data_IF_357169037832
#
_entry.id   IF_357169037832
#
_cell.length_a   1.000
_cell.length_b   1.000
_cell.length_c   1.000
_cell.angle_alpha   90.00
_cell.angle_beta   90.00
_cell.angle_gamma   90.00
#
_symmetry.space_group_name_H-M   'P 1'
#
loop_
_entity.id
_entity.type
_entity.pdbx_description
1 polymer ?
#
# COMPACT_ATOMS: atom_id res chain seq x y z
N UNK A 1 14.72 4.32 14.22
CA UNK A 1 15.10 5.55 13.37
C UNK A 1 16.31 6.58 13.61
N UNK A 2 16.61 6.49 14.62
CA UNK A 2 18.41 6.72 14.67
C UNK A 2 19.12 6.25 13.89
N UNK A 3 19.16 4.78 13.45
CA UNK A 3 19.95 4.58 12.25
C UNK A 3 19.60 4.91 11.16
N UNK A 4 18.35 5.49 10.87
CA UNK A 4 18.20 5.79 9.45
C UNK A 4 18.42 7.56 9.12
N UNK A 5 18.42 8.39 10.52
CA UNK A 5 18.56 9.25 10.80
C UNK A 5 20.46 9.83 9.95
N UNK A 6 21.00 8.89 10.48
CA UNK A 6 22.76 9.05 10.00
C UNK A 6 23.19 8.71 8.22
N UNK A 7 22.33 8.18 7.53
CA UNK A 7 22.31 8.46 5.99
C UNK A 7 20.83 8.43 5.69
N UNK A 8 19.78 9.86 5.96
CA UNK A 8 18.63 9.92 5.56
C UNK A 8 18.23 9.62 4.25
N UNK A 9 19.25 9.81 3.58
CA UNK A 9 18.93 10.04 1.57
C UNK A 9 18.94 8.55 0.99
N UNK A 10 19.21 7.38 1.78
CA UNK A 10 19.74 6.09 1.99
C UNK A 10 17.88 5.45 2.39
N UNK A 11 18.57 5.33 4.08
CA UNK A 11 18.16 4.63 4.69
C UNK A 11 16.85 4.68 5.14
N UNK A 12 16.10 5.43 4.90
CA UNK A 12 14.45 5.47 5.20
C UNK A 12 13.57 4.72 4.22
N UNK A 13 14.22 5.11 2.62
CA UNK A 13 13.51 4.13 1.93
C UNK A 13 14.38 2.44 2.10
N UNK A 14 14.93 2.28 2.84
CA UNK A 14 15.70 1.10 2.86
C UNK A 14 14.87 0.50 4.19
N UNK A 15 14.08 1.20 5.04
CA UNK A 15 13.17 0.68 5.99
C UNK A 15 12.00 0.32 5.75
N UNK A 16 11.29 1.14 4.75
CA UNK A 16 10.05 1.06 3.76
C UNK A 16 9.95 -0.05 3.10
N UNK A 17 11.38 -0.19 2.37
CA UNK A 17 11.70 -1.94 1.93
C UNK A 17 11.10 -3.01 3.11
N UNK A 18 11.99 -3.22 4.14
CA UNK A 18 11.63 -4.60 5.07
C UNK A 18 10.81 -4.44 6.25
N UNK A 19 10.02 -3.27 6.49
CA UNK A 19 9.15 -3.49 7.62
C UNK A 19 8.10 -3.75 7.10
N UNK A 20 7.03 -4.11 8.05
CA UNK A 20 5.50 -4.49 7.90
C UNK A 20 4.86 -2.91 7.47
N UNK A 21 4.38 -2.08 6.36
CA UNK A 21 3.49 -1.67 6.73
C UNK A 21 2.12 -1.55 7.43
N UNK A 22 1.35 -2.53 7.56
CA UNK A 22 0.50 -2.87 8.27
C UNK A 22 0.56 -3.74 9.76
N UNK A 23 -0.72 -3.74 10.56
CA UNK A 23 -0.19 -4.78 12.26
C UNK A 23 0.27 -6.20 11.70
N UNK A 24 0.53 -7.03 12.66
CA UNK A 24 0.79 -8.44 12.85
C UNK A 24 -0.56 -8.63 12.82
N UNK A 25 -0.28 -10.23 12.04
CA UNK A 25 -1.49 -10.68 11.56
C UNK A 25 -2.61 -10.16 10.24
N UNK A 26 -2.02 -9.31 10.07
CA UNK A 26 -2.48 -8.72 8.37
C UNK A 26 -1.77 -9.30 7.06
N UNK A 27 -1.74 -10.58 7.00
CA UNK A 27 -0.98 -11.22 5.71
C UNK A 27 -1.56 -10.73 4.26
N UNK A 28 -2.80 -11.01 4.36
CA UNK A 28 -3.45 -10.38 3.41
C UNK A 28 -4.51 -9.06 3.11
N UNK A 29 -4.75 -8.79 4.67
CA UNK A 29 -6.11 -7.53 4.94
C UNK A 29 -5.52 -6.71 5.73
N UNK A 30 -5.16 -5.52 5.23
CA UNK A 30 -4.30 -4.64 6.45
C UNK A 30 -5.48 -3.98 6.43
N UNK A 31 -5.79 -3.42 8.16
CA UNK A 31 -6.57 -3.14 9.23
C UNK A 31 -5.79 -1.82 9.67
N UNK A 32 -4.53 -1.16 9.30
CA UNK A 32 -3.83 -0.01 9.18
C UNK A 32 -3.01 -0.07 9.33
N UNK A 33 -2.47 1.32 9.70
CA UNK A 33 -0.72 1.35 9.24
C UNK A 33 0.23 0.59 10.96
N UNK A 34 1.22 0.34 10.73
CA UNK A 34 2.05 -0.45 11.73
C UNK A 34 2.59 1.39 12.74
N UNK A 35 2.52 1.35 13.80
CA UNK A 35 3.61 1.90 14.58
C UNK A 35 4.81 2.03 14.26
N UNK A 36 5.23 1.26 13.62
CA UNK A 36 6.83 1.81 12.80
C UNK A 36 6.66 2.21 11.59
N UNK A 37 5.69 1.96 10.91
CA UNK A 37 5.41 2.95 9.61
C UNK A 37 5.06 3.98 9.83
N UNK A 38 3.87 4.46 10.76
CA UNK A 38 3.66 5.97 11.19
C UNK A 38 4.27 6.53 11.53
N UNK A 39 5.71 5.93 12.28
CA UNK A 39 6.86 6.66 12.65
C UNK A 39 7.56 6.89 11.15
N UNK A 40 8.14 6.08 10.30
CA UNK A 40 8.79 5.93 9.78
C UNK A 40 8.64 7.39 8.62
N UNK A 41 6.88 7.42 8.30
CA UNK A 41 6.23 8.38 7.24
C UNK A 41 6.95 9.84 7.96
N UNK A 42 6.39 9.86 9.39
CA UNK A 42 6.23 11.00 10.06
C UNK A 42 8.17 11.77 10.17
N UNK A 43 9.06 10.81 10.33
CA UNK A 43 10.14 11.40 10.73
C UNK A 43 11.20 11.24 9.64
N UNK A 44 10.70 10.59 7.92
CA UNK A 44 11.72 10.64 6.73
C UNK A 44 11.50 12.54 6.53
N UNK A 45 12.92 12.41 5.91
CA UNK A 45 12.90 13.98 5.31
C UNK A 45 12.39 13.97 3.77
N UNK A 46 11.93 12.90 3.54
CA UNK A 46 11.32 12.80 2.38
C UNK A 46 9.84 11.97 2.38
N UNK A 47 9.03 11.96 3.13
CA UNK A 47 7.95 11.10 3.04
C UNK A 47 7.65 10.70 2.25
N UNK A 48 7.26 11.35 1.15
CA UNK A 48 6.92 10.96 -0.20
C UNK A 48 7.83 9.54 -0.41
N UNK A 49 8.81 9.62 -0.60
CA UNK A 49 9.58 8.41 -1.18
C UNK A 49 9.04 6.97 -0.32
N UNK A 50 9.17 7.38 1.13
CA UNK A 50 8.89 6.33 1.70
C UNK A 50 7.33 5.54 1.32
N UNK A 51 6.36 6.59 1.10
CA UNK A 51 4.95 6.28 0.78
C UNK A 51 5.11 5.40 -0.68
N UNK A 52 5.61 5.96 -1.73
CA UNK A 52 5.76 5.37 -2.92
C UNK A 52 6.39 4.05 -2.83
N UNK A 53 7.19 3.88 -1.75
CA UNK A 53 8.08 2.47 -1.41
C UNK A 53 6.48 1.99 -0.99
N UNK A 54 5.84 2.14 0.06
CA UNK A 54 4.97 1.35 0.64
C UNK A 54 3.49 0.79 -0.67
N UNK A 55 3.12 1.68 -1.23
CA UNK A 55 2.67 1.65 -2.67
C UNK A 55 3.16 0.55 -2.96
N UNK A 56 4.43 0.58 -3.89
CA UNK A 56 4.92 -0.70 -4.22
C UNK A 56 4.59 -1.87 -4.08
N UNK A 57 4.85 -1.99 -2.38
CA UNK A 57 4.45 -3.26 -1.81
C UNK A 57 2.93 -3.60 -1.40
N UNK A 58 2.13 -2.67 -1.83
CA UNK A 58 0.19 -3.07 -1.77
C UNK A 58 0.29 -3.80 -2.28
N UNK A 59 0.86 -4.67 -3.39
CA UNK A 59 1.09 -5.75 -4.48
C UNK A 59 1.79 -7.26 -3.80
N UNK A 60 1.22 -7.74 -3.66
CA UNK A 60 1.83 -9.21 -3.16
C UNK A 60 3.02 -9.51 -4.02
N UNK A 61 3.82 -10.36 -3.94
CA UNK A 61 4.27 -11.52 -4.64
C UNK A 61 4.01 -12.85 -5.06
N UNK A 62 2.87 -13.27 -4.17
CA UNK A 62 2.46 -14.53 -4.70
C UNK A 62 0.94 -13.97 -3.19
N UNK A 63 0.12 -14.50 -3.65
CA UNK A 63 -1.36 -14.18 -3.32
C UNK A 63 -2.43 -15.54 -3.76
N UNK A 64 -2.98 -15.83 -2.74
CA UNK A 64 -4.43 -16.50 -2.78
C UNK A 64 -5.59 -15.98 -2.97
N UNK A 65 -6.99 -16.76 -3.67
CA UNK A 65 -7.88 -15.98 -3.70
C UNK A 65 -8.20 -14.59 -4.59
N UNK A 66 -8.58 -13.64 -4.07
CA UNK A 66 -8.92 -12.07 -5.32
C UNK A 66 -7.83 -11.19 -4.79
N UNK A 67 -7.18 -10.85 -5.56
CA UNK A 67 -6.14 -10.15 -5.70
C UNK A 67 -6.49 -8.24 -5.41
N UNK A 68 -8.08 -8.39 -6.09
CA UNK A 68 -8.73 -7.30 -5.86
C UNK A 68 -9.06 -7.09 -4.59
N UNK A 69 -9.90 -7.91 -3.94
CA UNK A 69 -10.24 -7.71 -2.36
C UNK A 69 -9.05 -7.63 -1.40
N UNK A 70 -7.68 -8.62 -1.93
CA UNK A 70 -7.25 -8.35 -1.20
C UNK A 70 -6.08 -6.48 -1.19
N UNK A 71 -6.01 -5.66 -2.45
CA UNK A 71 -6.00 -4.31 -2.79
C UNK A 71 -7.05 -3.92 -2.34
N UNK A 72 -8.10 -3.78 -2.10
CA UNK A 72 -9.14 -3.08 -1.76
C UNK A 72 -8.96 -2.67 -0.50
N UNK A 73 -8.68 -3.61 0.71
CA UNK A 73 -8.05 -3.54 2.16
C UNK A 73 -7.22 -2.84 2.36
N UNK A 74 -6.48 -2.35 1.56
CA UNK A 74 -5.07 -1.36 1.56
C UNK A 74 -5.43 -0.06 1.14
N UNK A 75 -6.47 0.07 0.56
CA UNK A 75 -7.77 1.78 -0.09
C UNK A 75 -7.38 2.59 1.66
N UNK A 76 -8.02 2.07 2.69
CA UNK A 76 -8.10 2.81 3.90
C UNK A 76 -6.37 3.46 4.67
N UNK A 77 -5.59 2.38 4.08
CA UNK A 77 -4.12 3.02 4.41
C UNK A 77 -3.86 4.61 3.91
N UNK A 78 -4.31 4.65 2.62
CA UNK A 78 -4.46 5.73 1.87
C UNK A 78 -5.17 7.03 2.21
N UNK A 79 -6.30 5.98 2.38
CA UNK A 79 -7.58 7.54 2.70
C UNK A 79 -7.20 7.88 3.72
N UNK A 80 -6.82 7.19 4.95
CA UNK A 80 -6.40 7.92 6.56
C UNK A 80 -4.91 9.03 6.37
N UNK A 81 -4.26 8.83 5.12
CA UNK A 81 -3.29 10.13 4.81
C UNK A 81 -3.66 11.16 4.42
N UNK A 82 -5.47 10.97 3.92
CA UNK A 82 -5.90 12.20 3.15
C UNK A 82 -5.71 13.59 4.41
N UNK A 83 -5.95 13.37 5.25
CA UNK A 83 -6.30 14.30 6.91
C UNK A 83 -4.75 14.61 7.48
N UNK A 84 -3.68 13.93 7.27
CA UNK A 84 -2.50 14.00 7.50
C UNK A 84 -2.06 15.73 7.83
N UNK A 85 -1.26 16.01 9.10
CA UNK A 85 -0.98 17.47 9.26
C UNK A 85 0.28 18.13 8.52
N UNK A 86 0.52 17.04 7.43
CA UNK A 86 2.01 17.62 6.89
C UNK A 86 1.03 17.62 5.18
N UNK A 87 1.25 18.43 4.66
CA UNK A 87 0.74 18.80 3.65
C UNK A 87 0.92 17.61 2.40
N UNK A 88 2.53 17.69 2.33
CA UNK A 88 3.23 16.55 1.18
C UNK A 88 2.52 15.10 1.33
N UNK A 89 1.98 14.80 2.61
CA UNK A 89 1.70 13.93 3.19
C UNK A 89 -0.21 13.42 2.54
N UNK A 90 -0.57 14.19 2.69
CA UNK A 90 -2.00 14.68 2.42
C UNK A 90 -2.16 14.74 0.78
N UNK A 91 -1.22 15.48 0.35
CA UNK A 91 -1.44 15.76 -1.43
C UNK A 91 -1.15 14.16 -2.04
N UNK A 92 0.38 13.69 -1.02
CA UNK A 92 0.67 11.94 -1.69
C UNK A 92 -0.97 11.44 -1.85
N UNK A 93 -1.56 11.40 -0.58
CA UNK A 93 -2.68 10.55 -0.13
C UNK A 93 -4.10 11.01 -1.69
N UNK A 94 -4.09 12.46 -1.87
CA UNK A 94 -4.78 12.69 -2.86
C UNK A 94 -4.78 12.57 -4.02
N UNK A 95 -3.93 12.47 -4.52
CA UNK A 95 -3.25 12.05 -5.98
C UNK A 95 -3.02 10.31 -6.06
N UNK A 96 -2.50 9.91 -5.15
CA UNK A 96 -2.93 8.24 -5.12
C UNK A 96 -4.01 7.56 -5.14
N UNK A 97 -4.80 8.20 -4.14
CA UNK A 97 -6.11 7.38 -3.80
C UNK A 97 -6.88 7.15 -5.08
N UNK A 98 -7.54 8.19 -6.21
CA UNK A 98 -8.17 7.60 -7.35
C UNK A 98 -7.04 6.72 -8.22
N UNK A 99 -5.56 7.02 -8.46
CA UNK A 99 -5.31 5.67 -9.14
C UNK A 99 -5.10 4.29 -8.81
N UNK A 100 -5.20 4.12 -7.28
CA UNK A 100 -4.99 3.02 -6.30
C UNK A 100 -6.51 2.10 -6.63
N UNK A 101 -7.25 3.19 -6.63
CA UNK A 101 -9.12 2.76 -6.58
C UNK A 101 -9.27 2.01 -8.15
N UNK A 102 -8.89 2.90 -8.93
CA UNK A 102 -8.85 2.16 -10.15
C UNK A 102 -8.42 1.15 -10.62
N UNK A 103 -7.11 0.64 -9.84
CA UNK A 103 -6.13 -0.48 -10.03
C UNK A 103 -7.23 -1.58 -9.41
N UNK A 104 -7.76 -1.61 -8.30
CA UNK A 104 -8.64 -2.25 -7.68
C UNK A 104 -9.59 -2.93 -8.80
N UNK A 105 -10.26 -1.62 -9.15
CA UNK A 105 -11.48 -2.08 -10.48
C UNK A 105 -11.55 -3.08 -11.14
N UNK A 106 -9.90 -2.35 -12.09
CA UNK A 106 -9.20 -3.14 -13.25
C UNK A 106 -9.09 -4.81 -12.91
N UNK A 107 -8.87 -4.75 -11.49
CA UNK A 107 -8.46 -6.31 -11.16
C UNK A 107 -9.51 -7.07 -11.08
N UNK A 108 -10.38 -6.44 -10.56
CA UNK A 108 -11.95 -6.78 -9.97
C UNK A 108 -12.94 -7.33 -11.36
N UNK A 109 -12.40 -6.71 -12.77
CA UNK A 109 -12.85 -6.63 -13.71
C UNK A 109 -12.35 -8.22 -14.58
N UNK A 110 -10.89 -8.08 -14.29
CA UNK A 110 -9.83 -9.16 -14.92
C UNK A 110 -10.53 -10.36 -14.60
N UNK A 111 -10.53 -10.61 -13.12
CA UNK A 111 -10.76 -11.83 -12.14
C UNK A 111 -11.86 -12.33 -12.80
N UNK A 112 -13.16 -11.82 -12.83
CA UNK A 112 -14.21 -11.71 -13.33
C UNK A 112 -14.80 -12.19 -14.66
N UNK A 113 -13.68 -11.64 -15.84
CA UNK A 113 -13.94 -12.23 -16.77
C UNK A 113 -13.13 -13.61 -17.02
N UNK A 114 -12.04 -13.79 -15.86
CA UNK A 114 -11.18 -14.77 -15.93
C UNK A 114 -11.88 -16.02 -15.39
N UNK A 115 -12.86 -15.67 -14.61
CA UNK A 115 -14.05 -16.50 -14.26
C UNK A 115 -15.06 -17.39 -15.22
N UNK A 116 -15.48 -16.04 -16.16
CA UNK A 116 -16.44 -16.45 -16.91
C UNK A 116 -15.49 -17.33 -18.12
N UNK A 117 -14.73 -16.71 -18.70
CA UNK A 117 -13.64 -17.78 -19.23
C UNK A 117 -13.60 -19.79 -19.20
N UNK A 118 -13.15 -19.35 -17.59
CA UNK A 118 -13.19 -21.04 -16.94
C UNK A 118 -14.34 -21.54 -17.56
N UNK A 119 -15.19 -20.95 -16.72
CA UNK A 119 -17.08 -21.61 -16.71
C UNK A 119 -17.22 -21.93 -17.85
N UNK A 120 -17.42 -21.21 -18.56
CA UNK A 120 -17.14 -21.77 -20.54
C UNK A 120 -16.67 -23.23 -21.16
N UNK A 121 -15.78 -23.15 -20.44
CA UNK A 121 -14.64 -24.12 -21.44
C UNK A 121 -14.71 -25.38 -20.47
N UNK A 122 -15.86 -25.87 -19.45
CA UNK A 122 -16.40 -26.78 -18.89
C UNK A 122 -17.54 -27.53 -19.10
N UNK A 123 -18.45 -26.56 -19.99
CA UNK A 123 -19.69 -26.73 -20.86
C UNK A 123 -19.29 -27.25 -22.19
#
# INVERSE_FOLDING_TARGET
>A
MAWAAKKPETRYELLARAMRFSHAGDEDHAKGWSSAAKRLIEVAPEPVRVLDTFLLRFSPNSWSGSLADILATRMPLIEALKQHSKAEIADWANAHAPAFAASVDRQRDHEAADHRKRDQAFE
#
